data_IF_014507819897
#
_entry.id   IF_014507819897
#
_cell.length_a   1.000
_cell.length_b   1.000
_cell.length_c   1.000
_cell.angle_alpha   90.00
_cell.angle_beta   90.00
_cell.angle_gamma   90.00
#
_symmetry.space_group_name_H-M   'P 1'
#
loop_
_entity.id
_entity.type
_entity.pdbx_description
1 polymer ?
#
# COMPACT_ATOMS: atom_id res chain seq x y z
N UNK A 1 50.52 16.37 -51.15
CA UNK A 1 49.96 18.25 -50.54
C UNK A 1 48.56 17.42 -50.03
N UNK A 2 48.52 17.70 -48.66
CA UNK A 2 47.08 17.53 -47.38
C UNK A 2 46.10 18.63 -47.54
N UNK A 3 45.36 18.52 -48.25
CA UNK A 3 44.15 19.62 -47.82
C UNK A 3 44.09 20.10 -45.82
N UNK A 4 43.73 21.22 -45.75
CA UNK A 4 43.06 21.89 -44.51
C UNK A 4 42.13 22.01 -44.60
N UNK A 5 41.26 21.84 -43.47
CA UNK A 5 40.15 22.08 -43.09
C UNK A 5 39.72 23.30 -42.99
N UNK A 6 38.91 24.21 -42.75
CA UNK A 6 38.66 25.78 -42.97
C UNK A 6 37.99 25.97 -41.23
N UNK A 7 39.09 26.73 -40.34
CA UNK A 7 38.49 27.30 -39.11
C UNK A 7 37.03 27.60 -39.02
N UNK A 8 36.08 27.61 -38.67
CA UNK A 8 35.24 28.89 -38.09
C UNK A 8 34.66 28.64 -36.23
N UNK A 9 36.01 30.15 -36.09
CA UNK A 9 35.56 30.04 -34.88
C UNK A 9 34.01 31.38 -35.17
N UNK A 10 33.14 31.19 -34.46
CA UNK A 10 31.95 32.01 -33.91
C UNK A 10 31.75 32.20 -32.59
N UNK A 11 31.52 33.36 -31.80
CA UNK A 11 31.63 33.22 -30.64
C UNK A 11 30.12 33.22 -30.74
N UNK A 12 29.59 32.38 -28.96
CA UNK A 12 28.29 32.24 -28.65
C UNK A 12 27.63 33.66 -28.81
N UNK A 13 26.93 34.46 -29.33
CA UNK A 13 25.61 35.59 -29.09
C UNK A 13 24.98 35.65 -27.52
N UNK A 14 24.81 36.73 -27.33
CA UNK A 14 24.49 37.13 -26.33
C UNK A 14 22.84 37.12 -26.64
N UNK A 15 21.95 36.04 -25.28
CA UNK A 15 21.02 35.93 -24.99
C UNK A 15 20.69 36.45 -23.74
N UNK A 16 20.42 37.63 -23.22
CA UNK A 16 20.12 38.17 -22.21
C UNK A 16 19.38 39.30 -22.29
N UNK A 17 18.15 39.61 -21.94
CA UNK A 17 17.28 40.31 -21.89
C UNK A 17 16.11 40.11 -22.98
N UNK A 18 14.99 39.45 -22.51
CA UNK A 18 13.73 39.79 -23.31
C UNK A 18 12.48 39.37 -21.54
N UNK A 19 12.09 40.67 -21.20
CA UNK A 19 11.07 40.36 -19.84
C UNK A 19 9.74 39.86 -20.43
N UNK A 20 8.98 39.04 -19.32
CA UNK A 20 7.74 38.16 -20.07
C UNK A 20 6.75 38.99 -20.21
N UNK A 21 6.04 38.42 -21.23
CA UNK A 21 4.63 39.86 -21.44
C UNK A 21 3.69 39.43 -20.28
N UNK A 22 2.81 40.90 -20.44
CA UNK A 22 1.89 41.53 -19.22
C UNK A 22 0.88 40.39 -19.56
N UNK A 23 0.06 40.04 -18.46
CA UNK A 23 -1.32 39.38 -18.62
C UNK A 23 -1.82 40.62 -18.38
N UNK A 24 -2.97 40.22 -19.68
CA UNK A 24 -4.04 41.20 -19.51
C UNK A 24 -5.19 40.79 -18.61
N UNK A 25 -5.61 41.58 -17.87
CA UNK A 25 -7.24 41.13 -17.60
C UNK A 25 -8.06 41.46 -18.03
N UNK A 26 -9.09 40.65 -18.84
CA UNK A 26 -9.93 40.97 -19.35
C UNK A 26 -11.81 39.96 -18.17
N UNK A 27 -11.94 41.13 -17.53
CA UNK A 27 -13.19 40.42 -17.39
C UNK A 27 -14.55 40.04 -18.41
N UNK A 28 -15.01 39.09 -18.60
CA UNK A 28 -16.17 38.64 -18.84
C UNK A 28 -17.13 37.86 -17.72
N UNK A 29 -18.25 38.03 -17.31
CA UNK A 29 -19.93 37.69 -16.98
C UNK A 29 -19.92 36.80 -17.94
N UNK A 30 -20.38 35.35 -17.41
CA UNK A 30 -21.39 34.79 -19.07
C UNK A 30 -21.73 33.66 -18.13
N UNK A 31 -22.91 33.41 -17.80
CA UNK A 31 -23.37 32.33 -17.06
C UNK A 31 -23.72 31.33 -17.94
N UNK A 32 -23.82 30.05 -17.66
CA UNK A 32 -24.36 28.83 -18.27
C UNK A 32 -23.77 27.61 -17.51
N UNK A 33 -25.21 27.12 -17.36
CA UNK A 33 -25.64 25.70 -16.31
C UNK A 33 -24.84 24.61 -16.81
N UNK A 34 -24.20 23.58 -15.86
CA UNK A 34 -24.93 22.11 -16.90
C UNK A 34 -23.69 21.29 -16.11
N UNK A 35 -23.50 20.40 -15.49
CA UNK A 35 -22.62 19.25 -15.33
C UNK A 35 -22.47 19.27 -14.53
N UNK A 36 -23.19 18.22 -13.15
CA UNK A 36 -22.36 17.73 -11.90
C UNK A 36 -22.51 16.23 -12.29
N UNK A 37 -20.89 16.12 -12.88
CA UNK A 37 -20.61 15.08 -12.14
C UNK A 37 -19.69 15.01 -10.93
N UNK A 38 -19.93 14.93 -10.21
CA UNK A 38 -19.64 14.52 -9.14
C UNK A 38 -18.88 13.16 -9.28
N UNK A 39 -17.69 13.17 -9.80
CA UNK A 39 -17.11 11.86 -9.58
C UNK A 39 -17.20 11.43 -7.74
N UNK A 40 -17.47 11.00 -7.34
CA UNK A 40 -18.19 10.59 -5.74
C UNK A 40 -16.41 9.26 -6.38
N UNK A 41 -15.22 10.01 -5.63
CA UNK A 41 -13.79 9.38 -5.48
C UNK A 41 -14.91 9.13 -3.60
N UNK A 42 -14.75 8.16 -3.51
CA UNK A 42 -15.35 7.81 -2.04
C UNK A 42 -13.79 8.13 -1.16
N UNK A 43 -14.55 8.89 -0.50
CA UNK A 43 -13.31 9.57 0.71
C UNK A 43 -12.88 7.95 1.60
N UNK A 44 -11.69 7.54 0.66
CA UNK A 44 -11.10 6.29 1.56
C UNK A 44 -10.36 6.79 2.94
N UNK A 45 -10.39 6.93 3.90
CA UNK A 45 -10.51 7.45 5.03
C UNK A 45 -10.24 6.25 6.33
N UNK A 46 -9.93 5.22 5.64
CA UNK A 46 -9.39 4.33 6.45
C UNK A 46 -8.13 4.38 6.54
N UNK A 47 -7.87 5.06 8.48
CA UNK A 47 -6.66 4.18 8.92
C UNK A 47 -5.50 4.16 8.23
N UNK A 48 -5.05 6.17 7.54
CA UNK A 48 -3.56 6.50 7.55
C UNK A 48 -2.84 6.61 9.14
N UNK A 49 -2.40 5.45 9.34
CA UNK A 49 -1.37 5.66 10.45
C UNK A 49 -0.17 6.32 10.00
N UNK A 50 -0.31 7.31 10.57
CA UNK A 50 1.27 8.58 10.69
C UNK A 50 2.27 7.48 11.11
N UNK A 51 3.11 6.95 10.50
CA UNK A 51 4.48 6.32 10.72
C UNK A 51 5.61 7.39 11.68
N UNK A 52 6.65 7.15 12.42
CA UNK A 52 7.47 8.04 12.76
C UNK A 52 7.63 9.46 12.17
N UNK A 53 7.76 10.40 12.59
CA UNK A 53 7.78 11.24 11.78
C UNK A 53 7.07 11.90 10.19
N UNK A 54 5.59 11.42 10.83
CA UNK A 54 4.40 11.91 9.66
C UNK A 54 4.81 11.39 8.51
N UNK A 55 5.26 10.34 8.44
CA UNK A 55 5.83 9.88 6.96
C UNK A 55 4.84 8.22 6.96
N UNK A 56 4.14 7.98 5.63
CA UNK A 56 3.00 7.11 5.89
C UNK A 56 3.98 5.83 5.80
N UNK A 57 3.33 4.56 6.28
CA UNK A 57 3.76 3.40 6.20
C UNK A 57 4.21 2.92 4.90
N UNK A 58 4.89 1.92 4.48
CA UNK A 58 5.45 1.29 3.44
C UNK A 58 3.67 0.59 3.41
N UNK A 59 3.22 0.33 1.95
CA UNK A 59 1.95 -0.64 1.57
C UNK A 59 1.45 -0.14 0.44
N UNK A 60 1.09 -1.13 -0.46
CA UNK A 60 0.70 -1.27 -1.71
C UNK A 60 -1.26 -1.76 -1.18
N UNK A 61 -2.12 -0.88 -1.33
CA UNK A 61 -3.60 -1.23 -1.29
C UNK A 61 -3.55 -2.40 -2.52
N UNK A 62 -3.38 -2.12 -3.80
CA UNK A 62 -3.63 -2.26 -5.26
C UNK A 62 -3.81 -3.78 -4.99
N UNK A 63 -2.07 -4.07 -4.66
CA UNK A 63 -1.69 -5.52 -4.31
C UNK A 63 -2.40 -6.36 -3.68
N UNK A 64 -2.85 -5.53 -1.90
CA UNK A 64 -3.85 -6.63 -1.27
C UNK A 64 -4.89 -6.49 -1.61
N UNK A 65 -5.38 -6.05 -2.39
CA UNK A 65 -7.10 -5.84 -2.73
C UNK A 65 -7.02 -7.32 -4.29
N UNK A 66 -6.08 -7.18 -4.72
CA UNK A 66 -5.56 -7.87 -6.27
C UNK A 66 -5.53 -9.12 -5.54
N UNK A 67 -4.94 -9.29 -4.20
CA UNK A 67 -4.43 -10.60 -3.75
C UNK A 67 -5.47 -11.50 -3.36
N UNK A 68 -6.62 -10.32 -2.23
CA UNK A 68 -7.76 -10.72 -1.57
C UNK A 68 -8.59 -11.60 -3.03
N UNK A 69 -9.24 -10.30 -3.62
CA UNK A 69 -9.51 -10.83 -4.98
C UNK A 69 -9.47 -12.03 -5.56
N UNK A 70 -7.96 -12.52 -5.86
CA UNK A 70 -7.66 -13.74 -7.11
C UNK A 70 -8.08 -15.00 -5.42
N UNK A 71 -7.62 -14.86 -4.19
CA UNK A 71 -8.21 -15.73 -3.44
C UNK A 71 -9.71 -16.34 -3.71
N UNK A 72 -10.95 -15.18 -3.87
CA UNK A 72 -12.09 -15.67 -3.66
C UNK A 72 -12.53 -16.35 -5.06
N UNK A 73 -11.49 -16.03 -5.93
CA UNK A 73 -11.67 -16.58 -7.36
C UNK A 73 -11.12 -18.17 -7.78
N UNK A 74 -9.99 -18.00 -6.75
CA UNK A 74 -8.93 -19.59 -6.99
C UNK A 74 -8.75 -19.97 -5.57
N UNK A 75 -8.81 -21.19 -5.46
CA UNK A 75 -8.08 -21.77 -4.44
C UNK A 75 -6.97 -22.75 -4.59
N UNK A 76 -6.47 -22.46 -5.69
CA UNK A 76 -4.46 -22.59 -5.62
C UNK A 76 -4.09 -20.52 -5.33
N UNK A 77 -4.69 -19.86 -5.71
CA UNK A 77 -4.18 -18.14 -4.88
C UNK A 77 -4.41 -18.53 -3.11
N UNK A 78 -5.09 -19.07 -2.96
CA UNK A 78 -5.38 -19.04 -1.43
C UNK A 78 -3.89 -20.38 -0.72
N UNK A 79 -4.00 -21.34 -1.36
CA UNK A 79 -2.82 -21.78 -1.14
C UNK A 79 -1.22 -21.48 -1.19
N UNK A 80 -1.13 -20.50 -2.12
CA UNK A 80 -0.18 -19.44 -2.58
C UNK A 80 0.40 -18.52 -1.34
N UNK A 81 -0.98 -18.06 -1.61
CA UNK A 81 -0.91 -16.78 -0.36
C UNK A 81 -0.94 -16.79 1.12
N UNK A 82 -0.89 -18.15 1.64
CA UNK A 82 -0.68 -18.97 3.20
C UNK A 82 0.51 -19.16 2.99
N UNK A 83 1.07 -19.41 2.24
CA UNK A 83 2.54 -19.62 2.50
C UNK A 83 3.30 -18.19 2.60
N UNK A 84 2.80 -17.21 1.93
CA UNK A 84 3.39 -16.41 2.14
C UNK A 84 3.34 -15.13 2.64
N UNK A 85 2.05 -15.00 3.34
CA UNK A 85 1.60 -14.10 4.17
C UNK A 85 0.68 -14.23 5.37
N UNK A 86 0.48 -13.63 6.09
CA UNK A 86 -0.23 -13.82 7.16
C UNK A 86 -1.60 -12.52 7.25
N UNK A 87 -2.50 -12.71 8.15
CA UNK A 87 -3.17 -11.74 8.26
C UNK A 87 -2.77 -10.44 8.96
N UNK A 88 -1.70 -10.25 9.71
CA UNK A 88 -0.98 -9.16 10.43
C UNK A 88 -0.40 -8.39 8.97
N UNK A 89 0.28 -8.94 7.82
CA UNK A 89 1.14 -8.51 6.55
C UNK A 89 -0.08 -7.76 5.78
N UNK A 90 -1.12 -7.16 6.21
CA UNK A 90 -2.02 -6.52 5.58
C UNK A 90 -1.89 -4.85 6.32
N UNK A 91 -2.02 -4.18 5.36
CA UNK A 91 -1.93 -2.63 6.19
C UNK A 91 -3.09 -2.05 6.54
N UNK A 92 -4.39 -2.66 5.53
CA UNK A 92 -5.20 -2.50 6.23
C UNK A 92 -5.83 -3.30 7.01
N UNK A 93 -6.43 -3.34 7.95
CA UNK A 93 -7.31 -4.37 8.97
C UNK A 93 -8.43 -4.92 8.33
N UNK A 94 -9.17 -4.18 7.61
CA UNK A 94 -10.13 -4.46 6.96
C UNK A 94 -9.85 -6.12 5.84
N UNK A 95 -8.53 -5.66 5.20
CA UNK A 95 -8.02 -6.70 4.63
C UNK A 95 -7.52 -8.17 5.10
N UNK A 96 -7.25 -7.73 6.25
CA UNK A 96 -6.85 -9.09 7.13
C UNK A 96 -7.66 -9.36 7.85
N UNK A 97 -8.64 -9.23 7.85
CA UNK A 97 -9.94 -9.63 8.54
C UNK A 97 -10.59 -10.88 7.20
N UNK A 98 -11.03 -9.94 6.43
CA UNK A 98 -11.30 -10.90 5.13
C UNK A 98 -10.23 -12.32 4.43
N UNK A 99 -8.83 -11.54 4.69
CA UNK A 99 -7.83 -12.85 4.61
C UNK A 99 -8.12 -14.05 5.37
N UNK A 100 -8.56 -13.94 7.14
CA UNK A 100 -8.20 -14.65 7.88
C UNK A 100 -9.63 -15.29 7.50
N UNK A 101 -11.05 -14.54 6.97
CA UNK A 101 -12.57 -15.45 6.87
C UNK A 101 -12.00 -16.47 6.13
N UNK A 102 -11.23 -15.87 4.72
CA UNK A 102 -11.08 -17.10 3.85
C UNK A 102 -9.95 -18.19 4.04
N UNK A 103 -9.31 -17.93 4.92
CA UNK A 103 -8.08 -19.09 5.08
C UNK A 103 -8.65 -20.13 6.45
N UNK A 104 -9.70 -19.78 6.96
CA UNK A 104 -10.38 -20.19 8.04
C UNK A 104 -11.64 -20.70 7.22
N UNK A 105 -12.17 -20.76 6.01
CA UNK A 105 -13.27 -21.51 5.39
C UNK A 105 -12.54 -22.59 4.90
N UNK A 106 -11.64 -22.52 3.98
CA UNK A 106 -10.92 -22.85 3.25
C UNK A 106 -10.06 -24.29 4.41
N UNK A 107 -9.62 -23.54 5.14
CA UNK A 107 -8.93 -24.93 5.98
C UNK A 107 -10.29 -26.02 6.70
N UNK A 108 -11.61 -25.50 6.94
CA UNK A 108 -12.38 -26.11 6.81
C UNK A 108 -12.89 -26.64 5.68
N UNK A 109 -12.52 -27.10 4.20
CA UNK A 109 -12.72 -26.95 3.35
C UNK A 109 -14.40 -27.08 2.65
N UNK A 110 -14.84 -25.70 3.08
CA UNK A 110 -15.93 -24.65 3.11
C UNK A 110 -15.42 -24.34 1.72
N UNK A 111 -16.57 -23.88 0.68
CA UNK A 111 -16.72 -23.04 -0.17
C UNK A 111 -16.14 -21.36 -0.06
N UNK A 112 -15.67 -21.03 -0.46
CA UNK A 112 -14.44 -19.85 -0.55
C UNK A 112 -15.12 -19.05 -1.90
N UNK A 113 -16.34 -17.87 -1.64
CA UNK A 113 -16.90 -16.94 -2.38
C UNK A 113 -17.61 -15.79 -1.58
N UNK A 114 -17.78 -14.58 -2.36
CA UNK A 114 -18.26 -13.41 -1.51
C UNK A 114 -19.58 -13.54 -0.26
N UNK A 115 -20.57 -15.06 -0.77
CA UNK A 115 -21.58 -14.84 0.04
C UNK A 115 -20.95 -15.37 1.34
N UNK A 116 -19.71 -16.85 0.99
CA UNK A 116 -19.68 -17.63 2.62
C UNK A 116 -18.65 -16.67 3.47
N UNK A 117 -17.89 -15.71 2.63
CA UNK A 117 -16.96 -15.06 3.28
C UNK A 117 -17.69 -13.91 4.23
N UNK A 118 -18.70 -13.37 3.62
CA UNK A 118 -19.80 -12.02 4.24
C UNK A 118 -20.48 -12.74 5.66
N UNK A 119 -21.04 -14.45 5.25
CA UNK A 119 -21.29 -14.92 6.32
C UNK A 119 -20.58 -15.08 7.35
N UNK A 120 -19.34 -15.92 7.13
CA UNK A 120 -17.98 -15.68 7.93
C UNK A 120 -17.84 -14.83 9.04
N UNK A 121 -17.83 -13.40 8.36
CA UNK A 121 -17.27 -12.32 8.56
C UNK A 121 -18.58 -11.39 9.97
N UNK A 122 -20.09 -12.06 9.52
CA UNK A 122 -20.91 -11.80 10.04
C UNK A 122 -21.42 -12.33 11.45
N UNK A 123 -20.83 -13.29 11.11
CA UNK A 123 -20.60 -14.46 12.80
C UNK A 123 -19.68 -13.38 13.35
N UNK A 124 -18.75 -13.28 12.83
CA UNK A 124 -17.15 -12.51 13.79
C UNK A 124 -17.80 -10.86 13.96
N UNK A 125 -18.77 -10.60 13.84
CA UNK A 125 -19.08 -8.91 14.12
C UNK A 125 -18.40 -8.28 12.81
N UNK A 126 -17.64 -8.65 12.20
CA UNK A 126 -16.88 -7.69 11.08
C UNK A 126 -17.16 -7.38 9.92
N UNK A 127 -18.59 -7.49 9.58
CA UNK A 127 -18.91 -7.53 8.37
C UNK A 127 -18.99 -6.08 8.07
N UNK A 128 -19.17 -5.37 9.03
CA UNK A 128 -18.99 -3.83 8.87
C UNK A 128 -17.95 -3.40 9.36
N UNK A 129 -16.94 -3.44 9.94
CA UNK A 129 -15.44 -3.36 9.69
C UNK A 129 -14.74 -3.27 8.48
N UNK A 130 -15.08 -4.53 7.20
CA UNK A 130 -14.96 -4.35 6.28
C UNK A 130 -15.31 -3.46 5.09
N UNK A 131 -16.32 -2.64 5.36
CA UNK A 131 -17.21 -1.54 4.53
C UNK A 131 -18.33 -2.72 3.92
N UNK A 132 -19.27 -3.92 4.55
CA UNK A 132 -20.12 -4.76 4.13
C UNK A 132 -19.95 -5.45 2.87
N UNK A 133 -20.53 -6.32 2.74
CA UNK A 133 -20.95 -7.55 1.56
C UNK A 133 -20.57 -6.94 0.04
N UNK A 134 -20.84 -5.73 -0.05
CA UNK A 134 -20.50 -4.73 -1.40
C UNK A 134 -18.60 -4.83 -1.55
N UNK A 135 -18.10 -4.87 -0.41
CA UNK A 135 -16.68 -4.83 -0.56
C UNK A 135 -16.08 -5.98 -1.11
N UNK A 136 -16.55 -7.01 -0.64
CA UNK A 136 -15.91 -8.61 -0.99
C UNK A 136 -16.38 -8.53 -2.83
N UNK A 137 -17.42 -8.55 -3.19
CA UNK A 137 -17.98 -7.92 -4.67
C UNK A 137 -16.92 -7.20 -5.40
N UNK A 138 -16.73 -6.45 -5.02
CA UNK A 138 -15.37 -5.31 -5.52
C UNK A 138 -14.31 -5.97 -5.59
N UNK A 139 -14.00 -6.79 -4.24
CA UNK A 139 -12.52 -7.32 -4.78
C UNK A 139 -12.47 -8.33 -5.67
N UNK A 140 -13.20 -9.27 -5.51
CA UNK A 140 -13.81 -10.31 -6.75
C UNK A 140 -13.62 -9.57 -8.12
N UNK A 141 -14.55 -8.58 -8.62
CA UNK A 141 -14.61 -8.11 -9.43
C UNK A 141 -13.51 -6.83 -10.53
N UNK A 142 -12.76 -6.59 -8.89
CA UNK A 142 -11.54 -5.64 -9.43
C UNK A 142 -10.06 -6.39 -9.57
N UNK A 143 -10.25 -7.98 -9.49
CA UNK A 143 -8.56 -8.52 -9.62
C UNK A 143 -8.76 -8.81 -11.47
N UNK A 144 -7.30 -8.10 -11.49
CA UNK A 144 -6.60 -8.26 -13.21
C UNK A 144 -6.68 -9.83 -13.15
N UNK A 145 -5.71 -11.03 -12.35
CA UNK A 145 -5.57 -12.46 -12.80
C UNK A 145 -4.95 -12.66 -11.69
N UNK A 146 -5.96 -14.30 -11.27
CA UNK A 146 -5.67 -15.09 -10.19
C UNK A 146 -4.09 -15.54 -10.42
N UNK A 147 -3.54 -15.70 -11.78
CA UNK A 147 -2.64 -16.21 -11.71
C UNK A 147 -1.24 -15.54 -11.24
N UNK A 148 -1.57 -14.41 -11.20
CA UNK A 148 -0.19 -13.51 -10.58
C UNK A 148 -0.38 -13.41 -8.90
N UNK A 149 -1.47 -14.14 -8.42
CA UNK A 149 -1.33 -14.10 -7.02
C UNK A 149 -0.22 -14.01 -6.05
N UNK A 150 0.68 -15.05 -6.34
CA UNK A 150 2.40 -15.43 -5.81
C UNK A 150 3.18 -13.95 -5.89
N UNK A 151 2.75 -12.92 -6.94
CA UNK A 151 3.36 -11.95 -7.20
C UNK A 151 2.54 -10.67 -6.15
N UNK A 152 1.41 -10.80 -6.25
CA UNK A 152 0.54 -9.86 -5.58
C UNK A 152 1.10 -10.34 -3.58
N UNK A 153 1.04 -11.70 -3.52
CA UNK A 153 1.51 -12.22 -2.17
C UNK A 153 2.84 -11.65 -1.53
N UNK A 154 4.03 -11.47 -2.59
CA UNK A 154 5.34 -11.11 -2.23
C UNK A 154 5.25 -9.40 -2.45
N UNK A 155 4.13 -8.72 -2.81
CA UNK A 155 4.59 -6.75 -2.83
C UNK A 155 3.90 -7.19 -1.30
N UNK A 156 2.67 -7.41 -0.88
CA UNK A 156 1.89 -7.57 0.28
C UNK A 156 3.38 -7.82 1.73
N UNK A 157 4.03 -9.07 1.48
CA UNK A 157 5.10 -9.20 2.42
C UNK A 157 6.30 -8.25 2.41
N UNK A 158 7.00 -8.32 1.46
CA UNK A 158 7.33 -7.42 1.21
C UNK A 158 7.37 -5.61 1.99
N UNK A 159 6.54 -5.44 1.92
CA UNK A 159 5.80 -4.18 2.19
C UNK A 159 5.42 -4.29 4.15
N UNK A 160 5.01 -5.51 4.67
CA UNK A 160 5.16 -5.80 5.95
C UNK A 160 6.38 -5.98 6.30
N UNK A 161 7.25 -6.41 5.46
CA UNK A 161 8.31 -6.50 6.35
C UNK A 161 9.03 -4.96 6.57
N UNK A 162 8.94 -4.09 5.48
CA UNK A 162 9.81 -2.72 6.02
C UNK A 162 8.73 -2.20 6.86
N UNK A 163 7.49 -2.38 6.92
CA UNK A 163 6.62 -1.99 8.33
C UNK A 163 7.43 -2.70 10.01
N UNK A 164 7.60 -3.89 9.58
CA UNK A 164 8.21 -4.69 10.51
C UNK A 164 9.68 -3.70 11.23
N UNK A 165 10.45 -3.44 9.79
CA UNK A 165 11.40 -2.79 10.33
C UNK A 165 11.42 -1.28 10.58
N UNK A 166 10.60 -0.83 10.93
CA UNK A 166 10.01 0.57 11.31
C UNK A 166 9.43 0.47 12.30
N UNK A 167 8.92 -0.66 12.54
CA UNK A 167 8.17 -1.05 14.12
C UNK A 167 9.86 -1.08 15.39
N UNK A 168 10.42 -1.60 14.70
CA UNK A 168 11.45 -2.29 15.32
C UNK A 168 12.62 -0.90 15.71
N UNK A 169 12.69 -0.17 14.41
CA UNK A 169 13.41 1.03 14.97
C UNK A 169 12.92 1.76 16.06
N UNK A 170 11.11 1.87 15.89
CA UNK A 170 10.55 2.69 17.08
C UNK A 170 11.28 2.28 18.52
N UNK A 171 10.92 1.03 18.15
CA UNK A 171 11.32 0.16 19.87
C UNK A 171 13.02 0.33 20.20
N UNK A 172 13.41 0.44 19.59
CA UNK A 172 15.28 0.79 19.61
C UNK A 172 15.13 2.21 20.10
N UNK A 173 14.42 3.16 19.36
CA UNK A 173 14.76 4.52 19.74
C UNK A 173 13.77 4.73 21.46
N UNK A 174 12.65 3.93 21.57
CA UNK A 174 12.44 4.27 22.94
C UNK A 174 13.04 3.48 23.82
N UNK A 175 13.94 2.50 23.62
CA UNK A 175 14.72 1.69 24.85
C UNK A 175 15.87 2.90 24.81
N UNK A 176 16.43 3.87 23.98
CA UNK A 176 17.74 4.46 24.46
C UNK A 176 16.62 5.59 25.33
N UNK A 177 15.98 6.52 24.52
CA UNK A 177 14.91 7.73 25.22
C UNK A 177 14.43 7.09 26.69
N UNK A 178 14.52 6.19 27.09
CA UNK A 178 14.07 5.56 28.45
C UNK A 178 15.43 5.56 29.45
N UNK A 179 16.44 6.11 29.24
CA UNK A 179 17.83 6.47 29.64
C UNK A 179 17.74 5.03 30.95
N UNK A 180 17.84 3.71 30.36
CA UNK A 180 17.99 3.07 31.19
C UNK A 180 19.38 3.18 32.36
N UNK A 181 18.96 2.20 33.41
CA UNK A 181 20.07 2.63 34.29
C UNK A 181 21.63 1.19 34.00
N UNK A 182 20.97 0.24 33.45
CA UNK A 182 22.02 -0.98 32.99
C UNK A 182 22.07 -0.47 31.59
N UNK A 183 23.09 0.15 30.63
CA UNK A 183 23.04 -0.23 29.13
C UNK A 183 23.18 -0.98 28.90
N UNK A 184 23.82 -2.16 29.39
CA UNK A 184 24.62 -2.97 28.56
C UNK A 184 23.35 -3.98 28.31
N UNK A 185 21.77 -4.42 29.23
CA UNK A 185 20.78 -4.90 29.35
C UNK A 185 19.63 -4.17 28.25
N UNK A 186 20.50 -3.19 27.91
CA UNK A 186 19.40 -2.10 27.16
C UNK A 186 19.95 -3.03 25.36
N UNK A 187 21.25 -2.84 25.31
CA UNK A 187 21.83 -4.09 24.37
C UNK A 187 21.50 -5.25 23.60
N UNK A 188 21.04 -6.32 24.89
CA UNK A 188 20.77 -7.24 25.18
C UNK A 188 19.41 -7.41 24.55
N UNK A 189 18.63 -6.09 25.02
CA UNK A 189 17.15 -6.64 24.13
C UNK A 189 17.31 -6.03 23.09
N UNK A 190 17.98 -4.68 22.68
CA UNK A 190 17.95 -4.41 21.45
C UNK A 190 18.03 -5.85 20.23
N UNK A 191 19.16 -6.44 20.50
CA UNK A 191 19.84 -7.54 19.60
C UNK A 191 18.28 -9.00 19.30
N UNK A 192 18.11 -9.24 20.77
CA UNK A 192 16.79 -10.02 20.83
C UNK A 192 15.48 -10.01 20.05
N UNK A 193 15.28 -8.64 19.99
CA UNK A 193 14.16 -7.56 19.24
C UNK A 193 14.87 -7.80 17.58
N UNK A 194 15.89 -7.34 17.49
CA UNK A 194 16.20 -7.58 16.01
C UNK A 194 16.44 -9.51 15.92
N UNK A 195 16.71 -10.26 16.37
CA UNK A 195 17.01 -11.65 16.15
C UNK A 195 15.32 -11.96 15.81
N UNK A 196 14.47 -11.67 16.41
CA UNK A 196 13.42 -12.28 16.51
C UNK A 196 12.60 -11.97 14.97
N UNK A 197 12.98 -10.39 14.46
CA UNK A 197 12.16 -9.85 13.20
C UNK A 197 13.52 -10.57 12.13
N UNK A 198 14.29 -11.05 11.64
CA UNK A 198 15.44 -11.36 11.04
C UNK A 198 14.90 -12.72 10.70
N UNK A 199 13.67 -13.53 11.57
CA UNK A 199 13.08 -14.97 11.63
C UNK A 199 11.86 -15.21 11.12
N UNK A 200 11.44 -14.01 10.50
CA UNK A 200 9.88 -13.72 10.03
C UNK A 200 10.28 -13.64 7.92
#
# INVERSE_FOLDING_TARGET
>A
MPDEPPDHDEPPGDYLDQPPPARSRRDSEGRGRGGDRSSDRGSDRGSDRPGPGGRRLPHNNDAEESLLGAMLLSRSAIDVASELVSADDFYRPAHGHVYDAITSLSARGEPVDPVTVAEELSRADLLDAIGGPGTLLALQAGTPATSSASRYAKIVEEHALLRGLIGVACVFAEIGYRLPLHVPKAFDQAESIMFDVAQH
#
